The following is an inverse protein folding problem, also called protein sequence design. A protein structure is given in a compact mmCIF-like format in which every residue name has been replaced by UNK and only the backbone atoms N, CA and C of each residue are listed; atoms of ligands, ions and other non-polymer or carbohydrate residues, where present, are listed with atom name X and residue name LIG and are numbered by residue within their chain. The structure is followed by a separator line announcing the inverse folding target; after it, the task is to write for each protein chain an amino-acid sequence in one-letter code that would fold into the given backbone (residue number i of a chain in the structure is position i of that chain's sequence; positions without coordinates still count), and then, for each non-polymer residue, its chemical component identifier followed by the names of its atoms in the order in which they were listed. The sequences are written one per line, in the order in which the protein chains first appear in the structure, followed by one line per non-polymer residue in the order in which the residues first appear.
data_IF_199970887871
#
_entry.id   IF_199970887871
#
_cell.length_a   1.000
_cell.length_b   1.000
_cell.length_c   1.000
_cell.angle_alpha   90.00
_cell.angle_beta   90.00
_cell.angle_gamma   90.00
#
_symmetry.space_group_name_H-M   'P 1'
#
loop_
_entity.id
_entity.type
_entity.pdbx_description
1 polymer ?
#
# COMPACT_ATOMS: atom_id res chain seq x y z
N UNK A 1 -22.82 1.21 -13.00
CA UNK A 1 -21.66 1.33 -12.87
C UNK A 1 -20.73 0.35 -13.56
N UNK A 2 -19.32 0.93 -13.87
CA UNK A 2 -18.26 0.32 -14.56
C UNK A 2 -18.31 -1.44 -13.87
N UNK A 3 -17.95 -1.95 -14.89
CA UNK A 3 -17.92 -3.32 -14.93
C UNK A 3 -16.85 -3.87 -14.45
N UNK A 4 -16.53 -4.38 -12.78
CA UNK A 4 -15.31 -5.39 -12.79
C UNK A 4 -15.99 -6.51 -12.76
N UNK A 5 -15.15 -7.69 -13.19
CA UNK A 5 -15.71 -8.41 -13.46
C UNK A 5 -15.03 -9.95 -12.53
N UNK A 6 -13.38 -9.29 -11.57
CA UNK A 6 -12.99 -10.22 -11.03
C UNK A 6 -12.77 -9.50 -9.77
N UNK A 7 -12.40 -10.54 -8.43
CA UNK A 7 -11.55 -10.06 -7.48
C UNK A 7 -9.80 -10.27 -7.63
N UNK A 8 -9.43 -9.52 -6.45
CA UNK A 8 -7.95 -9.81 -6.60
C UNK A 8 -7.81 -11.19 -6.59
N UNK A 9 -8.11 -11.92 -5.59
CA UNK A 9 -8.25 -13.52 -5.27
C UNK A 9 -8.23 -14.22 -6.83
N UNK A 10 -9.28 -13.96 -7.81
CA UNK A 10 -9.88 -14.55 -8.89
C UNK A 10 -8.46 -13.95 -9.85
N UNK A 11 -8.26 -12.97 -9.97
CA UNK A 11 -7.58 -12.04 -11.03
C UNK A 11 -6.02 -12.93 -10.91
N UNK A 12 -5.32 -13.02 -9.95
CA UNK A 12 -4.04 -13.71 -9.13
C UNK A 12 -4.08 -15.12 -9.65
N UNK A 13 -5.19 -15.91 -9.39
CA UNK A 13 -5.46 -17.14 -9.66
C UNK A 13 -5.93 -17.73 -11.47
N UNK A 14 -6.45 -16.57 -12.16
CA UNK A 14 -6.87 -16.77 -12.99
C UNK A 14 -5.83 -16.46 -14.14
N UNK A 15 -5.32 -14.77 -14.20
CA UNK A 15 -4.33 -14.25 -15.25
C UNK A 15 -2.80 -14.69 -14.98
N UNK A 16 -2.51 -14.82 -13.81
CA UNK A 16 -1.11 -14.96 -13.40
C UNK A 16 -0.17 -13.95 -13.59
N UNK A 17 -0.81 -12.46 -13.39
CA UNK A 17 -0.20 -11.29 -13.80
C UNK A 17 2.15 -11.69 -13.51
N UNK A 18 2.52 -11.00 -14.13
CA UNK A 18 3.64 -10.71 -14.46
C UNK A 18 4.21 -9.66 -13.11
N UNK A 19 5.42 -9.83 -12.86
CA UNK A 19 6.03 -8.97 -11.55
C UNK A 19 5.81 -7.36 -11.47
N UNK A 20 5.47 -6.83 -12.91
CA UNK A 20 5.17 -5.72 -13.02
C UNK A 20 3.89 -5.32 -12.91
N UNK A 21 2.97 -6.07 -13.41
CA UNK A 21 1.39 -6.21 -13.21
C UNK A 21 1.10 -6.04 -11.88
N UNK A 22 1.64 -7.16 -10.87
CA UNK A 22 1.50 -7.13 -9.66
C UNK A 22 1.86 -5.26 -8.87
N UNK A 23 3.03 -5.15 -9.28
CA UNK A 23 3.51 -3.73 -8.39
C UNK A 23 2.61 -2.99 -9.72
N UNK A 24 1.94 -2.70 -10.58
CA UNK A 24 1.22 -1.83 -10.78
C UNK A 24 0.12 -1.92 -9.91
N UNK A 25 -0.99 -3.09 -10.01
CA UNK A 25 -2.10 -3.37 -8.99
C UNK A 25 -1.84 -2.88 -7.58
N UNK A 26 -0.82 -3.03 -7.08
CA UNK A 26 -0.68 -2.75 -5.56
C UNK A 26 -0.35 -0.88 -6.05
N UNK A 27 0.30 -0.35 -6.67
CA UNK A 27 0.21 0.84 -6.48
C UNK A 27 -1.02 1.84 -6.98
N UNK A 28 -1.73 0.82 -7.34
CA UNK A 28 -3.38 1.61 -7.64
C UNK A 28 -4.20 1.40 -6.27
N UNK A 29 -4.36 -0.08 -5.65
CA UNK A 29 -4.63 0.34 -4.16
C UNK A 29 -3.85 1.13 -2.94
N UNK A 30 -2.37 1.38 -3.10
CA UNK A 30 -1.71 2.71 -2.29
C UNK A 30 -2.18 4.21 -2.64
N UNK A 31 -2.06 4.68 -3.95
CA UNK A 31 -3.21 5.51 -4.15
C UNK A 31 -4.35 5.70 -4.06
N UNK A 32 -5.37 4.74 -3.80
CA UNK A 32 -6.74 4.34 -3.11
C UNK A 32 -6.55 4.86 -1.92
N UNK A 33 -5.80 3.86 -1.00
CA UNK A 33 -5.61 4.56 0.47
C UNK A 33 -4.70 5.54 0.52
N UNK A 34 -4.42 6.52 -0.05
CA UNK A 34 -3.70 8.14 0.12
C UNK A 34 -5.11 9.10 -0.29
N UNK A 35 -5.88 8.40 -1.35
CA UNK A 35 -6.82 9.90 -1.49
C UNK A 35 -8.01 9.07 -0.12
N UNK A 36 -8.20 8.07 0.36
CA UNK A 36 -8.96 7.91 1.81
C UNK A 36 -8.62 8.74 2.69
N UNK A 37 -6.76 8.52 3.07
CA UNK A 37 -6.44 9.21 4.16
C UNK A 37 -6.34 10.85 4.23
N UNK A 38 -6.45 11.35 2.66
CA UNK A 38 -6.73 12.96 2.29
C UNK A 38 -7.83 13.50 3.05
N UNK A 39 -9.09 12.20 2.55
CA UNK A 39 -10.20 13.17 3.24
C UNK A 39 -10.90 12.47 4.63
N UNK A 40 -9.69 11.90 5.45
CA UNK A 40 -10.02 11.96 6.85
C UNK A 40 -10.51 10.22 6.97
N UNK A 41 -10.99 9.93 5.77
CA UNK A 41 -11.01 8.45 5.89
C UNK A 41 -10.01 7.01 6.01
N UNK A 42 -10.90 5.69 6.46
CA UNK A 42 -10.43 4.87 7.20
C UNK A 42 -11.39 3.51 6.36
N UNK A 43 -10.58 2.47 6.04
CA UNK A 43 -11.22 1.87 5.36
C UNK A 43 -12.05 0.97 6.34
N UNK A 44 -10.77 -0.11 7.06
CA UNK A 44 -11.39 -1.08 8.13
C UNK A 44 -11.51 -2.41 7.70
N UNK A 45 -12.01 -2.70 6.70
CA UNK A 45 -12.32 -4.17 5.67
C UNK A 45 -11.29 -4.21 4.96
N UNK A 46 -9.83 -4.04 5.00
CA UNK A 46 -9.06 -4.05 3.44
C UNK A 46 -9.24 -5.98 3.47
N UNK A 47 -9.25 -6.38 2.55
CA UNK A 47 -9.47 -8.13 2.17
C UNK A 47 -9.27 -7.62 0.80
N UNK A 48 -9.29 -8.93 -0.26
CA UNK A 48 -9.10 -9.36 -1.78
C UNK A 48 -9.94 -9.26 -2.17
N UNK A 49 -11.48 -9.95 -1.74
CA UNK A 49 -12.44 -10.13 -2.08
C UNK A 49 -12.90 -8.40 -2.23
N UNK A 50 -12.43 -6.84 -1.39
CA UNK A 50 -12.91 -5.79 -1.73
C UNK A 50 -12.14 -5.31 -2.48
N UNK A 51 -11.46 -5.92 -2.99
CA UNK A 51 -10.06 -5.24 -4.63
C UNK A 51 -11.25 -5.77 -5.85
N UNK A 52 -11.39 -4.75 -6.28
CA UNK A 52 -12.15 -5.14 -7.82
C UNK A 52 -11.57 -5.12 -8.57
N UNK A 53 -10.99 -5.99 -9.83
CA UNK A 53 -10.32 -5.75 -11.06
C UNK A 53 -11.15 -5.57 -12.30
N UNK A 54 -10.71 -4.96 -13.49
CA UNK A 54 -11.51 -4.70 -14.94
C UNK A 54 -10.40 -5.14 -15.73
N UNK A 55 -10.32 -6.64 -15.81
CA UNK A 55 -9.23 -7.82 -16.05
C UNK A 55 -8.94 -7.27 -17.94
N UNK A 56 -10.20 -6.80 -18.72
CA UNK A 56 -9.73 -5.99 -19.54
C UNK A 56 -8.40 -4.98 -19.70
N UNK A 57 -8.32 -4.38 -18.53
CA UNK A 57 -7.91 -3.05 -18.48
C UNK A 57 -6.57 -2.94 -17.28
N UNK A 58 -7.25 -4.37 -16.50
CA UNK A 58 -5.84 -3.89 -15.22
C UNK A 58 -6.24 -3.04 -14.14
N UNK A 59 -7.38 -2.61 -14.28
CA UNK A 59 -8.34 -0.99 -13.37
C UNK A 59 -8.35 -2.04 -12.20
N UNK A 60 -7.80 -1.92 -10.78
CA UNK A 60 -8.29 -1.77 -9.41
C UNK A 60 -8.86 -0.90 -8.86
N UNK A 61 -10.31 -1.44 -8.48
CA UNK A 61 -10.93 -0.09 -7.42
C UNK A 61 -10.93 -1.01 -5.94
N UNK A 62 -10.97 0.01 -4.66
CA UNK A 62 -11.87 -0.22 -3.60
C UNK A 62 -12.85 -0.42 -3.65
N UNK A 63 -13.23 -1.23 -3.17
CA UNK A 63 -15.28 -1.60 -2.54
C UNK A 63 -15.34 -1.88 -1.49
N UNK A 64 -16.65 -1.75 -0.80
CA UNK A 64 -16.99 -1.69 -0.05
C UNK A 64 -16.79 -1.02 1.48
N UNK A 65 -17.59 0.12 1.05
CA UNK A 65 -17.12 0.70 2.24
C UNK A 65 -18.07 0.77 3.79
N UNK A 66 -18.66 -0.55 3.57
CA UNK A 66 -19.92 -0.69 4.83
C UNK A 66 -19.30 -0.68 6.27
N UNK A 67 -17.98 -0.68 6.37
CA UNK A 67 -16.89 -0.57 7.53
C UNK A 67 -16.24 0.82 7.69
N UNK A 68 -16.35 1.22 6.44
CA UNK A 68 -15.74 2.94 6.86
C UNK A 68 -15.71 3.46 8.24
N UNK A 69 -14.97 4.56 8.55
CA UNK A 69 -15.01 5.33 9.37
C UNK A 69 -14.42 6.88 8.73
N UNK A 70 -15.28 7.89 9.01
CA UNK A 70 -14.72 8.97 8.51
C UNK A 70 -14.44 9.75 9.60
N UNK A 71 -13.58 9.91 10.34
CA UNK A 71 -12.93 10.64 11.58
C UNK A 71 -11.84 12.03 11.53
N UNK A 72 -12.01 13.14 10.71
CA UNK A 72 -11.06 14.09 11.24
C UNK A 72 -11.01 14.28 12.25
N UNK A 73 -9.70 15.33 12.62
CA UNK A 73 -9.11 15.54 11.18
C UNK A 73 -8.03 14.66 10.63
N UNK A 74 -7.93 13.37 12.34
CA UNK A 74 -6.16 12.80 12.55
C UNK A 74 -6.45 10.99 12.61
N UNK A 75 -8.16 10.60 12.38
CA UNK A 75 -8.17 9.40 12.07
C UNK A 75 -8.03 8.54 13.47
N UNK A 76 -8.34 9.39 14.39
CA UNK A 76 -8.30 8.78 15.96
C UNK A 76 -9.10 8.90 16.42
N UNK A 77 -10.18 7.57 16.88
CA UNK A 77 -11.68 7.30 17.13
C UNK A 77 -11.50 7.31 18.91
N UNK A 78 -11.88 8.10 20.00
CA UNK A 78 -12.66 7.34 21.20
C UNK A 78 -12.67 6.23 21.25
N UNK A 79 -11.98 5.97 22.41
CA UNK A 79 -12.57 3.90 22.54
C UNK A 79 -12.59 4.19 24.11
N UNK A 80 -13.97 4.62 24.38
CA UNK A 80 -14.43 4.22 25.63
C UNK A 80 -14.58 3.10 26.40
N UNK A 81 -15.30 2.05 25.58
CA UNK A 81 -15.74 1.18 26.12
C UNK A 81 -15.77 0.23 24.54
N UNK A 82 -15.68 -1.19 25.15
CA UNK A 82 -15.42 -2.62 24.21
C UNK A 82 -17.13 -2.46 23.03
N UNK A 83 -17.76 -2.03 23.24
CA UNK A 83 -18.68 -1.60 22.12
C UNK A 83 -18.88 -1.20 21.05
N UNK A 84 -17.29 -0.14 21.13
CA UNK A 84 -17.36 0.49 20.02
C UNK A 84 -16.27 -0.57 19.21
N UNK A 85 -17.39 -0.36 17.33
CA UNK A 85 -16.89 -1.24 16.66
C UNK A 85 -15.43 -0.76 15.94
N UNK A 86 -14.38 -1.41 16.12
CA UNK A 86 -12.92 -1.23 15.26
C UNK A 86 -12.80 -1.52 14.19
N UNK A 87 -13.40 -1.96 13.46
CA UNK A 87 -13.70 -2.48 12.22
C UNK A 87 -14.48 -3.86 11.80
N UNK A 88 -14.37 -4.12 10.51
CA UNK A 88 -14.55 -5.62 9.84
C UNK A 88 -14.08 -6.82 10.34
N UNK A 89 -12.96 -6.60 9.41
CA UNK A 89 -11.87 -7.87 9.36
C UNK A 89 -10.70 -7.71 10.53
N UNK A 90 -11.21 -8.65 11.33
CA UNK A 90 -10.44 -9.12 12.52
C UNK A 90 -9.21 -9.30 12.71
N UNK A 91 -9.07 -10.48 11.43
CA UNK A 91 -7.56 -11.32 11.24
C UNK A 91 -6.66 -10.31 10.39
N UNK A 92 -7.54 -9.17 9.66
CA UNK A 92 -6.77 -8.09 9.21
C UNK A 92 -6.73 -6.55 9.76
N UNK A 93 -7.00 -6.58 11.14
CA UNK A 93 -7.01 -5.76 11.65
C UNK A 93 -5.53 -5.50 12.12
N UNK A 94 -5.13 -4.25 12.15
CA UNK A 94 -3.58 -3.66 12.82
C UNK A 94 -3.04 -3.61 14.44
N UNK A 95 -1.98 -4.25 14.54
CA UNK A 95 -1.53 -4.91 15.69
C UNK A 95 -2.02 -3.50 17.00
N UNK A 96 -1.97 -1.93 16.32
CA UNK A 96 -2.12 -0.82 17.36
C UNK A 96 -3.45 -1.11 17.81
N UNK A 97 -4.47 -1.48 16.92
CA UNK A 97 -5.87 -1.43 16.62
C UNK A 97 -6.68 -2.65 17.75
N UNK A 98 -6.10 -4.35 17.68
CA UNK A 98 -5.81 -5.27 18.12
C UNK A 98 -5.90 -4.92 19.35
N UNK A 99 -4.92 -4.36 20.08
CA UNK A 99 -4.23 -4.38 21.36
C UNK A 99 -4.29 -3.36 21.96
N UNK A 100 -5.31 -2.28 21.70
CA UNK A 100 -5.83 -1.09 21.68
C UNK A 100 -6.72 -1.76 23.41
N UNK A 101 -6.59 -1.26 24.70
CA UNK A 101 -7.70 -1.16 25.73
C UNK A 101 -8.40 0.27 25.92
N UNK A 102 -9.52 -0.35 26.44
CA UNK A 102 -10.50 1.14 26.21
C UNK A 102 -10.50 1.58 27.60
N UNK A 103 -11.21 2.87 27.69
CA UNK A 103 -10.85 3.86 28.86
C UNK A 103 -10.84 5.36 28.80
N UNK A 104 -11.80 6.01 29.05
CA UNK A 104 -11.89 7.79 29.31
C UNK A 104 -10.83 8.15 28.38
N UNK A 105 -9.75 8.03 28.16
CA UNK A 105 -8.60 8.65 27.63
C UNK A 105 -7.80 7.92 26.38
N UNK A 106 -8.98 6.51 26.48
CA UNK A 106 -7.93 5.58 25.27
C UNK A 106 -8.38 6.38 23.63
N UNK A 107 -7.61 6.07 22.77
CA UNK A 107 -8.47 6.29 21.39
C UNK A 107 -7.44 5.07 20.18
N UNK A 108 -8.31 4.49 19.00
CA UNK A 108 -8.05 4.09 18.22
C UNK A 108 -7.43 4.61 16.78
N UNK A 109 -5.95 4.56 16.81
CA UNK A 109 -5.39 5.12 15.75
C UNK A 109 -4.81 4.73 14.26
N UNK A 110 -6.11 4.85 13.34
CA UNK A 110 -6.19 4.71 12.43
C UNK A 110 -5.22 5.24 11.33
N UNK A 111 -4.25 5.67 11.51
CA UNK A 111 -3.25 6.20 10.70
C UNK A 111 -2.71 5.76 9.69
N UNK A 112 -2.28 4.50 10.23
CA UNK A 112 -1.43 3.07 9.58
C UNK A 112 -1.90 2.18 9.21
N UNK A 113 -3.29 1.91 9.64
CA UNK A 113 -4.06 0.84 10.13
C UNK A 113 -4.27 -0.23 8.55
N UNK A 114 -4.94 1.02 7.61
CA UNK A 114 -4.60 0.49 6.04
C UNK A 114 -3.61 0.21 5.59
N UNK A 115 -2.59 0.74 5.78
CA UNK A 115 -1.75 0.59 5.46
C UNK A 115 -0.58 -0.99 6.11
N UNK A 116 -1.43 -1.09 7.12
CA UNK A 116 -0.93 -2.46 7.68
C UNK A 116 -1.43 -3.56 6.83
N UNK A 117 -2.78 -3.52 6.33
CA UNK A 117 -3.87 -4.51 6.07
C UNK A 117 -3.40 -4.47 4.14
N UNK A 118 -2.61 -3.47 4.10
CA UNK A 118 -2.66 -3.67 2.60
C UNK A 118 -0.95 -4.31 2.62
N UNK A 119 -0.02 -4.52 3.59
CA UNK A 119 1.02 -4.97 3.67
C UNK A 119 0.83 -6.40 4.02
N UNK A 120 -0.02 -6.43 4.45
CA UNK A 120 -0.49 -8.18 4.74
C UNK A 120 -1.59 -9.16 3.13
N UNK A 121 -2.40 -7.89 2.48
CA UNK A 121 -2.40 -8.10 1.20
C UNK A 121 -1.10 -8.41 0.27
N UNK A 122 -0.31 -7.97 0.68
CA UNK A 122 0.91 -7.45 -0.79
C UNK A 122 1.42 -9.37 -0.79
N UNK A 123 1.07 -10.06 0.03
CA UNK A 123 1.67 -11.42 0.13
C UNK A 123 0.86 -12.46 -1.02
N UNK A 124 -0.86 -11.78 -0.92
CA UNK A 124 -1.72 -11.94 -1.96
C UNK A 124 -1.13 -11.54 -3.66
N UNK A 125 -1.09 -10.38 -3.35
CA UNK A 125 -0.67 -9.89 -4.90
C UNK A 125 0.71 -10.87 -5.33
N UNK A 126 1.55 -11.46 -4.51
CA UNK A 126 2.33 -12.40 -5.07
C UNK A 126 2.42 -13.56 -4.75
N UNK A 127 0.74 -14.07 -5.07
CA UNK A 127 0.76 -15.80 -5.59
C UNK A 127 0.83 -16.16 -3.80
N UNK A 128 1.21 -15.78 -2.85
CA UNK A 128 1.63 -16.13 -1.14
C UNK A 128 0.50 -15.99 -0.56
N UNK A 129 -0.07 -17.22 -0.29
CA UNK A 129 -0.85 -17.19 1.28
C UNK A 129 -0.56 -15.69 2.42
N UNK A 130 -1.48 -15.15 2.93
CA UNK A 130 -1.64 -14.07 3.67
C UNK A 130 -1.07 -14.19 5.14
N UNK A 131 0.11 -14.13 5.80
CA UNK A 131 0.54 -14.55 7.14
C UNK A 131 -0.46 -14.94 7.83
N UNK A 132 -1.22 -13.36 8.00
CA UNK A 132 -2.38 -13.11 9.54
C UNK A 132 -3.75 -13.76 9.11
N UNK A 133 -4.17 -13.65 7.97
CA UNK A 133 -5.33 -14.32 7.50
C UNK A 133 -5.72 -16.00 6.98
N UNK A 134 -4.44 -16.49 6.93
CA UNK A 134 -4.71 -17.75 6.70
C UNK A 134 -3.44 -18.69 7.26
N UNK A 135 -2.37 -17.75 7.70
CA UNK A 135 -1.18 -18.32 8.68
C UNK A 135 -1.58 -18.38 10.07
N UNK A 136 -0.35 -18.81 10.53
CA UNK A 136 -0.40 -19.03 12.18
C UNK A 136 -0.12 -17.87 12.85
N UNK A 137 0.22 -16.53 12.33
CA UNK A 137 0.24 -15.50 12.86
C UNK A 137 -0.73 -14.70 13.52
N UNK A 138 -0.50 -14.19 14.64
CA UNK A 138 -1.32 -13.39 15.38
C UNK A 138 -0.35 -11.70 15.78
N UNK A 139 -1.46 -11.32 15.15
CA UNK A 139 -1.19 -9.63 15.56
C UNK A 139 -0.59 -9.19 17.09
N UNK A 140 -1.08 -10.16 18.03
CA UNK A 140 -1.10 -9.57 19.72
C UNK A 140 1.09 -10.55 19.70
N UNK A 141 0.90 -11.72 19.20
CA UNK A 141 2.08 -11.92 19.64
C UNK A 141 3.90 -12.48 18.23
N UNK A 142 3.13 -12.18 16.85
CA UNK A 142 3.92 -12.31 16.21
C UNK A 142 5.30 -11.16 16.16
N UNK A 143 6.71 -11.49 15.64
CA UNK A 143 7.79 -11.11 15.63
C UNK A 143 8.08 -10.37 14.25
N UNK A 144 8.77 -9.24 14.07
CA UNK A 144 8.99 -9.05 12.40
C UNK A 144 9.74 -9.95 11.58
N UNK A 145 11.06 -10.53 12.38
CA UNK A 145 11.65 -11.30 12.24
C UNK A 145 11.15 -12.85 11.28
N UNK A 146 9.53 -12.97 12.02
CA UNK A 146 9.17 -14.54 11.22
C UNK A 146 8.83 -14.30 10.46
N UNK A 147 8.22 -12.99 9.75
CA UNK A 147 7.46 -12.83 8.14
C UNK A 147 7.62 -13.59 7.26
N UNK A 148 7.34 -14.24 6.97
CA UNK A 148 7.44 -15.19 5.77
C UNK A 148 8.48 -14.52 4.74
N UNK A 149 9.61 -14.84 3.93
CA UNK A 149 9.96 -14.60 2.76
C UNK A 149 8.64 -14.59 1.64
N UNK A 150 8.81 -13.50 0.57
CA UNK A 150 8.42 -12.87 -0.57
C UNK A 150 9.24 -13.41 -1.65
N UNK A 151 10.41 -14.22 -1.23
CA UNK A 151 11.10 -14.46 -2.83
C UNK A 151 10.79 -15.80 -3.08
N UNK A 152 11.43 -16.22 -4.32
CA UNK A 152 11.63 -15.21 -5.57
C UNK A 152 10.65 -14.64 -6.02
N UNK A 153 9.20 -14.54 -5.84
CA UNK A 153 8.32 -13.84 -6.71
C UNK A 153 8.15 -12.26 -6.25
N UNK A 154 8.43 -11.52 -5.30
CA UNK A 154 8.97 -10.00 -5.01
C UNK A 154 10.50 -10.03 -5.32
N UNK A 155 11.24 -9.04 -5.45
CA UNK A 155 12.44 -8.37 -5.61
C UNK A 155 12.74 -8.58 -4.07
N UNK A 156 14.08 -8.38 -3.54
CA UNK A 156 14.51 -8.20 -2.09
C UNK A 156 14.08 -6.76 -1.42
N UNK A 157 14.22 -5.79 -2.48
CA UNK A 157 13.56 -4.69 -2.31
C UNK A 157 12.37 -4.33 -1.74
N UNK A 158 11.55 -4.85 -2.78
CA UNK A 158 10.23 -4.89 -2.35
C UNK A 158 9.36 -5.87 -1.25
N UNK A 159 10.33 -7.25 -1.14
CA UNK A 159 10.25 -7.87 0.49
C UNK A 159 10.39 -6.40 1.53
N UNK A 160 11.64 -5.92 1.63
CA UNK A 160 11.69 -5.32 2.81
C UNK A 160 10.89 -3.86 2.85
N UNK A 161 10.34 -3.46 1.68
CA UNK A 161 9.03 -2.68 1.78
C UNK A 161 7.96 -3.70 2.48
N UNK A 162 7.36 -4.65 2.17
CA UNK A 162 6.70 -4.90 2.64
C UNK A 162 6.44 -5.33 4.24
N UNK A 163 7.80 -5.79 4.54
CA UNK A 163 8.22 -6.00 6.14
C UNK A 163 8.05 -4.97 6.88
N UNK A 164 8.66 -3.63 6.14
CA UNK A 164 8.63 -2.44 6.49
C UNK A 164 7.13 -1.80 7.22
N UNK A 165 6.07 -2.41 6.05
CA UNK A 165 4.41 -2.07 6.24
C UNK A 165 4.12 -2.91 7.42
N UNK A 166 4.92 -4.04 7.64
CA UNK A 166 4.19 -4.98 8.39
C UNK A 166 4.65 -4.31 10.13
N UNK A 167 5.70 -3.59 9.98
CA UNK A 167 5.98 -2.91 11.52
C UNK A 167 4.90 -3.40 12.48
N UNK A 168 5.57 -3.68 13.92
CA UNK A 168 4.27 -3.83 14.74
C UNK A 168 3.95 -2.47 15.71
N UNK A 169 5.28 -2.03 15.93
CA UNK A 169 5.37 -1.04 16.29
C UNK A 169 4.72 0.67 15.28
N UNK A 170 3.14 1.14 15.78
CA UNK A 170 2.90 1.86 14.06
C UNK A 170 3.66 3.07 13.82
N UNK A 171 4.58 3.74 15.00
CA UNK A 171 5.93 5.00 14.86
C UNK A 171 6.69 4.21 13.97
N UNK A 172 7.25 3.24 13.87
CA UNK A 172 8.58 2.77 13.08
C UNK A 172 7.95 2.02 11.52
N UNK A 173 6.61 2.32 11.57
CA UNK A 173 5.73 2.09 10.19
C UNK A 173 5.84 3.05 9.33
N UNK A 174 6.64 3.18 7.82
CA UNK A 174 6.18 4.57 7.08
C UNK A 174 4.98 4.42 6.60
N UNK A 175 5.06 5.92 6.38
CA UNK A 175 3.52 6.65 5.96
C UNK A 175 3.31 6.04 4.48
N UNK A 176 1.81 5.84 4.48
CA UNK A 176 0.94 5.19 2.89
C UNK A 176 1.98 5.96 2.12
N UNK A 177 2.15 7.65 1.88
CA UNK A 177 2.53 8.62 1.10
C UNK A 177 4.06 8.02 1.10
N UNK A 178 5.01 7.58 1.78
CA UNK A 178 6.34 7.01 1.72
C UNK A 178 6.15 5.85 1.00
N UNK A 179 5.35 4.67 1.48
CA UNK A 179 5.12 3.45 0.76
C UNK A 179 5.11 3.58 -1.04
N UNK A 180 3.56 4.37 -1.01
CA UNK A 180 3.49 4.47 -2.25
C UNK A 180 4.59 5.31 -3.61
N UNK A 181 4.97 6.54 -2.85
CA UNK A 181 6.40 6.88 -3.31
C UNK A 181 7.26 5.59 -3.43
N UNK A 182 7.47 5.33 -3.09
CA UNK A 182 8.63 3.84 -2.89
C UNK A 182 8.63 2.91 -4.37
N UNK A 183 6.76 2.74 -4.03
CA UNK A 183 6.37 1.65 -5.16
C UNK A 183 6.56 2.41 -6.33
N UNK A 184 5.95 3.53 -6.84
CA UNK A 184 6.37 4.31 -7.93
C UNK A 184 7.02 4.71 -7.88
N UNK A 185 8.57 4.77 -7.57
CA UNK A 185 10.19 4.87 -8.06
C UNK A 185 10.55 3.10 -8.30
N UNK A 186 10.09 2.50 -7.97
CA UNK A 186 10.18 0.99 -7.66
C UNK A 186 10.07 0.49 -9.99
N UNK A 187 8.35 1.19 -10.04
CA UNK A 187 7.75 0.81 -11.32
C UNK A 187 8.60 1.91 -12.75
N UNK A 188 8.95 3.24 -12.04
CA UNK A 188 9.05 4.39 -13.20
C UNK A 188 10.78 4.14 -13.62
N UNK A 189 11.71 4.06 -12.64
CA UNK A 189 12.83 4.19 -12.70
C UNK A 189 13.82 2.58 -12.23
N UNK A 190 15.14 2.33 -12.75
CA UNK A 190 15.87 1.62 -12.56
C UNK A 190 16.70 1.50 -11.68
N UNK A 191 17.42 0.52 -10.57
CA UNK A 191 18.28 0.86 -9.68
C UNK A 191 19.66 1.69 -9.90
N UNK A 192 19.81 2.13 -11.01
CA UNK A 192 20.87 2.44 -11.43
C UNK A 192 20.68 4.40 -11.22
N UNK A 193 19.16 4.73 -11.75
CA UNK A 193 18.54 6.10 -11.53
C UNK A 193 18.33 5.98 -9.68
N UNK A 194 18.19 5.43 -9.10
CA UNK A 194 17.94 5.41 -7.85
C UNK A 194 18.87 5.56 -6.95
N UNK A 195 19.87 5.10 -7.33
CA UNK A 195 21.00 5.62 -6.71
C UNK A 195 22.13 6.64 -6.96
N UNK A 196 21.27 7.54 -8.04
CA UNK A 196 21.89 8.70 -8.50
C UNK A 196 21.94 9.33 -6.96
N UNK A 197 23.28 10.85 -7.43
CA UNK A 197 23.09 11.50 -6.58
C UNK A 197 21.51 12.19 -6.94
N UNK A 198 21.44 13.60 -5.24
CA UNK A 198 20.10 13.83 -5.16
C UNK A 198 19.25 15.03 -6.60
N UNK A 199 20.66 15.53 -7.06
CA UNK A 199 20.14 16.24 -7.89
C UNK A 199 19.80 15.52 -9.87
N UNK A 200 20.73 14.32 -9.91
CA UNK A 200 20.75 13.56 -11.65
C UNK A 200 19.86 13.37 -11.28
N UNK A 201 19.25 12.54 -9.84
CA UNK A 201 17.91 12.01 -9.53
C UNK A 201 16.76 12.81 -9.90
N UNK A 202 16.61 13.95 -9.24
CA UNK A 202 15.90 15.11 -10.07
C UNK A 202 15.66 15.18 -11.04
N UNK A 203 16.90 15.54 -12.24
CA UNK A 203 16.51 15.99 -13.69
C UNK A 203 16.46 14.68 -14.81
N UNK A 204 16.41 13.18 -14.09
CA UNK A 204 15.84 11.90 -14.49
C UNK A 204 14.37 12.09 -14.12
N UNK A 205 14.09 12.76 -13.02
CA UNK A 205 12.57 12.74 -12.70
C UNK A 205 11.92 13.43 -13.44
N UNK A 206 12.50 14.58 -13.24
CA UNK A 206 12.11 16.00 -14.08
C UNK A 206 11.69 15.46 -15.59
N UNK A 207 13.11 14.95 -16.15
CA UNK A 207 12.55 14.24 -17.52
C UNK A 207 11.51 13.44 -18.08
N UNK A 208 11.17 11.95 -16.98
CA UNK A 208 9.88 11.37 -16.90
C UNK A 208 8.65 11.87 -16.55
N UNK A 209 8.33 13.24 -15.71
CA UNK A 209 7.73 14.14 -15.61
C UNK A 209 6.90 14.90 -17.61
N UNK A 210 8.01 15.14 -17.59
CA UNK A 210 8.29 15.79 -19.24
C UNK A 210 7.14 14.53 -20.30
N UNK A 211 8.24 13.53 -20.31
CA UNK A 211 7.67 12.45 -21.06
C UNK A 211 6.11 12.28 -20.74
N UNK A 212 5.83 11.73 -19.52
CA UNK A 212 4.49 11.50 -19.30
C UNK A 212 3.92 12.70 -19.89
N UNK A 213 3.62 13.77 -20.01
CA UNK A 213 2.93 14.87 -20.45
C UNK A 213 2.67 14.98 -21.95
N UNK A 214 3.48 14.60 -22.65
CA UNK A 214 4.24 14.52 -24.24
C UNK A 214 4.02 13.11 -25.07
N UNK A 215 4.82 12.31 -24.46
CA UNK A 215 4.48 11.04 -25.50
C UNK A 215 4.13 10.20 -24.28
N UNK A 216 2.66 9.73 -25.19
CA UNK A 216 1.36 8.88 -24.63
C UNK A 216 1.63 7.00 -25.44
N UNK A 217 2.48 6.87 -26.54
CA UNK A 217 2.22 5.35 -27.24
C UNK A 217 3.09 4.43 -26.58
N UNK A 218 3.54 4.21 -25.43
CA UNK A 218 4.00 3.00 -25.06
C UNK A 218 3.51 2.51 -23.87
N UNK A 219 2.50 3.33 -23.18
CA UNK A 219 1.65 2.72 -21.85
C UNK A 219 0.62 2.43 -21.57
N UNK A 220 0.18 1.88 -21.22
CA UNK A 220 -1.46 1.23 -20.74
C UNK A 220 -2.24 2.34 -20.06
N UNK A 221 -3.12 2.45 -20.34
CA UNK A 221 -4.28 3.40 -19.65
C UNK A 221 -3.77 3.89 -18.16
N UNK A 222 -3.72 2.72 -17.61
CA UNK A 222 -3.34 2.52 -16.08
C UNK A 222 -2.05 2.69 -15.93
N UNK A 223 -1.25 2.51 -16.21
CA UNK A 223 0.14 2.83 -16.44
C UNK A 223 0.47 4.35 -16.54
N UNK A 224 -0.24 5.35 -17.69
CA UNK A 224 -0.23 6.61 -17.87
C UNK A 224 -0.83 7.16 -16.78
N UNK A 225 -1.57 6.97 -16.49
CA UNK A 225 -2.89 7.34 -14.83
C UNK A 225 -2.00 7.27 -13.82
N UNK A 226 -1.23 6.41 -13.29
CA UNK A 226 -0.56 6.12 -12.11
C UNK A 226 0.97 6.80 -12.39
N UNK A 227 1.51 7.26 -13.69
CA UNK A 227 2.54 7.87 -13.81
C UNK A 227 2.23 9.37 -13.84
N UNK A 228 1.26 9.72 -14.21
CA UNK A 228 0.59 10.90 -14.00
C UNK A 228 0.14 11.29 -12.77
N UNK A 229 -0.35 10.54 -11.93
CA UNK A 229 -0.38 10.82 -10.65
C UNK A 229 0.72 11.01 -9.36
N UNK A 230 1.62 10.14 -9.50
CA UNK A 230 2.92 10.48 -9.16
C UNK A 230 3.68 11.69 -10.09
N UNK A 231 3.65 12.27 -11.12
CA UNK A 231 4.57 13.21 -11.58
C UNK A 231 3.72 14.17 -11.22
N UNK A 232 2.63 14.47 -10.60
CA UNK A 232 1.79 15.81 -10.69
C UNK A 232 2.02 16.12 -8.99
N UNK A 233 2.12 15.03 -8.32
CA UNK A 233 2.04 15.13 -6.81
C UNK A 233 3.60 15.39 -5.96
N UNK A 234 4.47 15.38 -6.40
CA UNK A 234 5.94 15.38 -6.00
C UNK A 234 6.21 16.26 -5.40
N UNK A 235 6.68 16.66 -4.20
CA UNK A 235 7.05 17.83 -4.01
C UNK A 235 9.42 17.10 -4.29
N UNK A 236 9.99 18.13 -4.41
CA UNK A 236 11.48 17.88 -3.95
C UNK A 236 11.79 17.06 -2.81
N UNK A 237 11.17 17.33 -1.81
CA UNK A 237 11.41 16.74 -0.21
C UNK A 237 10.70 15.30 -0.53
N UNK A 238 9.53 15.31 -0.81
CA UNK A 238 8.97 13.87 -1.06
C UNK A 238 9.55 13.13 -1.51
N UNK A 239 10.50 13.52 -3.03
CA UNK A 239 10.79 12.61 -4.02
C UNK A 239 12.18 12.21 -3.42
N UNK A 240 12.78 12.86 -2.29
CA UNK A 240 14.40 12.52 -1.69
C UNK A 240 13.99 11.81 -0.48
N UNK A 241 12.68 12.07 0.18
CA UNK A 241 12.71 10.93 1.57
C UNK A 241 12.24 10.05 1.03
N UNK A 242 11.38 9.24 -0.39
CA UNK A 242 11.30 8.19 -0.61
C UNK A 242 12.68 7.56 -1.47
N UNK A 243 13.69 8.22 -2.11
CA UNK A 243 14.65 7.69 -2.47
C UNK A 243 15.58 7.43 -1.19
N UNK A 244 15.54 8.14 -0.27
CA UNK A 244 16.33 7.86 0.73
C UNK A 244 16.29 6.93 1.56
N UNK A 245 14.66 6.48 1.50
CA UNK A 245 14.35 5.16 2.35
C UNK A 245 14.65 3.80 1.78
N UNK A 246 14.40 4.09 0.28
CA UNK A 246 14.61 2.84 -0.27
C UNK A 246 16.24 2.52 -0.12
N UNK A 247 17.13 3.57 -0.30
CA UNK A 247 18.68 3.46 0.00
C UNK A 247 19.04 2.55 1.62
N UNK A 248 17.85 3.45 2.53
CA UNK A 248 18.09 2.80 3.01
C UNK A 248 17.84 1.24 4.10
N UNK A 249 17.01 0.90 3.12
CA UNK A 249 16.32 -1.19 2.87
C UNK A 249 17.26 -1.41 2.14
N UNK A 250 18.19 -0.92 1.31
CA UNK A 250 19.05 -1.61 0.12
C UNK A 250 20.84 -1.38 0.91
N UNK A 251 20.93 -0.90 2.28
CA UNK A 251 22.60 -0.58 2.94
C UNK A 251 22.23 -2.03 3.70
#
# INVERSE_FOLDING_TARGET
MRRYDLTLSEYIRLSKPTHHERLLLFAQLLEALLYLKRHSIVHRDLKSDNLLICSSTGELVLADFGCALYQPPNLKQPYTTDEICKGGNLALMAPEIVMCQPGPKSYLDYNKADLWASGTLCYEFFSLPNPFFHGSFRQEIYCDQQLPSLLPLASPLIERLVHSMLRKNPKERPSVSCISNCIQLCLWFNSTILKMNKNDFYQAYMWTALETLFNKRTLSSVELSLKKLFCQRQSSQSLYEAQSYLDQLTA
#
